data_IF_658131419496
#
_entry.id   IF_658131419496
#
_cell.length_a   1.000
_cell.length_b   1.000
_cell.length_c   1.000
_cell.angle_alpha   90.00
_cell.angle_beta   90.00
_cell.angle_gamma   90.00
#
_symmetry.space_group_name_H-M   'P 1'
#
loop_
_entity.id
_entity.type
_entity.pdbx_description
1 polymer ?
#
# COMPACT_ATOMS: atom_id res chain seq x y z
N UNK A 1 19.39 5.57 6.47
CA UNK A 1 19.15 5.01 5.88
C UNK A 1 17.33 4.72 5.88
N UNK A 2 16.73 3.96 5.23
CA UNK A 2 15.07 3.85 5.51
C UNK A 2 15.78 2.31 5.31
N UNK A 3 15.05 1.69 6.41
CA UNK A 3 14.67 0.20 6.79
C UNK A 3 13.49 -0.19 6.81
N UNK A 4 13.10 -0.97 6.23
CA UNK A 4 11.77 -1.69 6.05
C UNK A 4 11.13 -2.90 6.53
N UNK A 5 10.37 -3.11 7.83
CA UNK A 5 9.88 -4.22 8.47
C UNK A 5 8.75 -4.82 7.99
N UNK A 6 8.80 -6.11 7.50
CA UNK A 6 7.35 -6.50 7.78
C UNK A 6 7.56 -7.20 8.99
N UNK A 7 6.36 -7.28 10.28
CA UNK A 7 5.85 -8.19 11.12
C UNK A 7 4.71 -8.12 11.02
N UNK A 8 4.47 -9.34 11.59
CA UNK A 8 3.49 -10.18 11.96
C UNK A 8 3.18 -10.04 13.39
N UNK A 9 2.21 -9.71 13.97
CA UNK A 9 1.63 -9.38 15.21
C UNK A 9 0.26 -9.89 15.38
N UNK A 10 -0.32 -10.79 16.49
CA UNK A 10 -1.26 -10.47 17.46
C UNK A 10 -2.05 -9.79 16.71
N UNK A 11 -3.44 -9.65 16.30
CA UNK A 11 -4.79 -8.86 16.26
C UNK A 11 -5.59 -9.00 17.38
N UNK A 12 -4.93 -7.42 18.21
CA UNK A 12 -5.60 -7.52 19.77
C UNK A 12 -5.32 -5.98 20.00
N UNK A 13 -6.23 -5.85 20.61
CA UNK A 13 -6.28 -4.52 21.22
C UNK A 13 -4.86 -3.64 21.55
N UNK A 14 -4.37 -2.87 21.29
CA UNK A 14 -3.34 -1.79 21.94
C UNK A 14 -1.93 -2.63 21.41
N UNK A 15 -2.05 -3.14 20.09
CA UNK A 15 -0.74 -3.59 19.67
C UNK A 15 -0.10 -2.39 18.94
N UNK A 16 -0.94 -1.90 18.16
CA UNK A 16 -0.27 -0.76 17.33
C UNK A 16 0.45 0.38 18.86
N UNK A 17 -0.11 0.74 19.45
CA UNK A 17 0.54 1.23 20.84
C UNK A 17 2.05 0.44 21.13
N UNK A 18 1.94 -0.88 21.40
CA UNK A 18 3.33 -1.17 21.38
C UNK A 18 4.34 -1.16 20.48
N UNK A 19 4.24 -1.59 19.42
CA UNK A 19 4.77 -1.18 18.03
C UNK A 19 5.15 -0.12 18.46
N UNK A 20 4.31 1.39 18.28
CA UNK A 20 4.50 2.46 18.41
C UNK A 20 5.53 3.10 19.63
N UNK A 21 5.67 2.56 20.73
CA UNK A 21 5.75 3.05 21.93
C UNK A 21 7.71 2.49 22.08
N UNK A 22 7.80 1.10 20.95
CA UNK A 22 8.63 1.03 21.04
C UNK A 22 9.65 1.67 19.91
N UNK A 23 9.15 2.06 18.78
CA UNK A 23 10.51 3.09 17.58
C UNK A 23 10.22 4.08 18.84
N UNK A 24 9.54 5.33 19.56
CA UNK A 24 9.65 5.83 20.51
C UNK A 24 10.80 5.68 21.57
N UNK A 25 10.85 4.81 22.22
CA UNK A 25 11.91 3.88 23.20
C UNK A 25 13.14 4.27 22.43
N UNK A 26 12.98 3.59 21.08
CA UNK A 26 14.42 3.16 20.29
C UNK A 26 15.00 4.74 19.65
N UNK A 27 13.83 6.03 20.25
CA UNK A 27 14.59 7.48 19.16
C UNK A 27 14.58 7.27 18.02
N UNK A 28 13.68 6.71 17.41
CA UNK A 28 13.42 5.99 15.65
C UNK A 28 12.61 6.94 15.17
N UNK A 29 12.61 7.62 14.05
CA UNK A 29 11.68 8.44 13.47
C UNK A 29 10.72 7.21 12.52
N UNK A 30 9.51 6.95 12.39
CA UNK A 30 8.68 6.21 11.39
C UNK A 30 8.21 7.12 10.40
N UNK A 31 8.83 6.77 9.19
CA UNK A 31 8.60 7.24 8.15
C UNK A 31 6.90 7.07 7.37
N UNK A 32 6.91 5.82 7.73
CA UNK A 32 5.79 5.55 7.25
C UNK A 32 5.38 4.06 7.78
N UNK A 33 3.92 4.10 8.22
CA UNK A 33 3.36 2.75 9.62
C UNK A 33 1.89 2.52 8.13
N UNK A 34 1.66 1.36 8.31
CA UNK A 34 0.67 0.35 7.58
C UNK A 34 0.54 -0.74 8.48
N UNK A 35 -0.88 -1.35 8.26
CA UNK A 35 -1.24 -2.52 9.14
C UNK A 35 -2.48 -2.73 8.57
N UNK A 36 -2.97 -4.25 8.21
CA UNK A 36 -4.35 -4.76 7.94
C UNK A 36 -4.28 -6.46 8.72
N UNK A 37 -5.23 -6.72 8.41
CA UNK A 37 -4.94 -8.03 8.36
C UNK A 37 -4.28 -9.12 7.52
N UNK A 38 -3.99 -10.04 8.00
CA UNK A 38 -2.94 -10.85 6.86
C UNK A 38 -4.27 -12.15 6.77
N UNK A 39 -3.69 -12.74 5.81
CA UNK A 39 -4.07 -14.01 5.45
C UNK A 39 -4.65 -15.12 6.53
N UNK A 40 -4.03 -15.32 7.73
CA UNK A 40 -4.13 -15.90 8.81
C UNK A 40 -4.87 -15.37 9.65
N UNK A 41 -5.85 -16.00 10.42
CA UNK A 41 -7.07 -14.96 11.31
C UNK A 41 -6.26 -14.70 12.91
N UNK A 42 -6.92 -13.73 13.43
CA UNK A 42 -6.10 -13.05 14.90
C UNK A 42 -4.41 -12.23 14.65
N UNK A 43 -4.43 -12.44 13.42
CA UNK A 43 -3.00 -12.32 12.57
C UNK A 43 -3.17 -10.82 11.78
N UNK A 44 -2.75 -9.78 12.20
CA UNK A 44 -2.41 -8.62 11.36
C UNK A 44 -1.05 -8.36 10.99
N UNK A 45 -0.86 -8.09 9.45
CA UNK A 45 0.30 -7.69 9.07
C UNK A 45 0.29 -6.09 9.23
N UNK A 46 2.07 -5.81 9.51
CA UNK A 46 2.43 -4.71 9.99
C UNK A 46 3.58 -3.78 8.87
N UNK A 47 3.44 -3.51 7.85
CA UNK A 47 4.93 -2.81 7.25
C UNK A 47 5.30 -1.62 7.82
N UNK A 48 6.48 -1.35 8.24
CA UNK A 48 7.26 -0.12 9.03
C UNK A 48 7.78 0.01 8.18
N UNK A 49 8.24 1.80 7.74
CA UNK A 49 9.62 1.75 7.25
C UNK A 49 10.02 2.91 8.72
N UNK A 50 11.16 3.20 8.71
CA UNK A 50 11.78 4.13 10.08
C UNK A 50 13.58 4.30 9.29
N UNK A 51 13.89 5.27 9.90
CA UNK A 51 15.13 6.23 9.59
C UNK A 51 15.74 5.76 10.65
N UNK A 52 16.83 5.20 9.99
CA UNK A 52 17.78 5.00 11.14
C UNK A 52 19.68 4.35 10.73
N UNK A 53 20.24 4.17 11.64
CA UNK A 53 21.82 3.85 11.17
C UNK A 53 21.47 2.62 10.19
N UNK A 54 22.70 2.23 9.31
CA UNK A 54 22.89 0.79 8.27
C UNK A 54 22.76 -0.36 9.37
N UNK A 55 23.73 0.11 10.41
CA UNK A 55 23.92 -1.40 11.10
C UNK A 55 22.60 -1.37 12.59
N UNK A 56 21.75 -0.66 12.81
CA UNK A 56 20.73 -0.60 13.56
C UNK A 56 19.76 -1.69 13.44
N UNK A 57 19.59 -2.22 12.23
CA UNK A 57 18.66 -2.80 11.62
C UNK A 57 18.27 -4.41 12.91
N UNK A 58 19.25 -5.05 12.95
CA UNK A 58 19.22 -6.40 13.63
C UNK A 58 19.04 -6.14 14.78
N UNK A 59 19.69 -4.66 15.56
CA UNK A 59 19.01 -4.06 16.81
C UNK A 59 17.06 -3.89 16.63
N UNK A 60 16.89 -3.23 16.01
CA UNK A 60 15.70 -2.73 15.84
C UNK A 60 14.45 -4.06 15.51
N UNK A 61 14.94 -5.30 14.68
CA UNK A 61 14.21 -6.32 14.48
C UNK A 61 14.58 -7.10 15.76
N UNK A 62 15.28 -7.84 16.75
CA UNK A 62 15.24 -7.95 17.70
C UNK A 62 14.52 -7.14 18.81
N UNK A 63 14.41 -5.90 18.89
CA UNK A 63 13.46 -5.67 19.69
C UNK A 63 12.16 -5.73 18.97
N UNK A 64 11.76 -5.63 18.42
CA UNK A 64 10.39 -6.13 17.57
C UNK A 64 9.88 -7.53 18.17
N UNK A 65 11.35 -8.18 17.93
CA UNK A 65 11.00 -9.73 18.52
C UNK A 65 10.68 -9.92 20.28
N UNK A 66 11.25 -8.40 21.14
CA UNK A 66 10.91 -9.00 22.40
C UNK A 66 9.03 -8.27 22.62
N UNK A 67 8.34 -7.93 22.31
CA UNK A 67 7.08 -7.73 21.80
C UNK A 67 6.51 -8.99 21.92
N UNK A 68 5.79 -8.91 23.23
CA UNK A 68 4.79 -10.35 23.37
C UNK A 68 4.20 -10.65 22.49
N UNK A 69 3.61 -9.88 21.34
CA UNK A 69 2.69 -9.69 20.53
C UNK A 69 3.05 -9.73 19.13
N UNK A 70 4.70 -10.05 19.18
CA UNK A 70 5.34 -10.26 17.72
C UNK A 70 5.24 -11.58 17.33
N UNK A 71 4.77 -12.04 16.34
CA UNK A 71 4.79 -13.67 16.03
C UNK A 71 6.34 -13.79 15.36
N UNK A 72 6.66 -12.89 13.98
CA UNK A 72 7.55 -12.86 13.27
C UNK A 72 7.77 -11.33 12.48
N UNK A 73 9.13 -10.86 12.54
CA UNK A 73 10.00 -9.78 11.38
C UNK A 73 10.90 -10.30 10.91
N UNK A 74 10.43 -9.56 9.57
CA UNK A 74 11.19 -9.73 8.65
C UNK A 74 11.90 -8.63 8.23
N UNK A 75 12.99 -8.26 7.86
CA UNK A 75 13.40 -6.70 7.48
C UNK A 75 13.75 -6.54 5.66
N UNK A 76 13.05 -6.28 5.18
CA UNK A 76 13.07 -6.37 3.15
C UNK A 76 13.80 -5.40 3.27
N UNK A 77 14.69 -5.85 2.31
CA UNK A 77 15.22 -4.71 1.35
C UNK A 77 14.76 -4.59 -0.38
N UNK A 78 14.83 -3.32 -0.61
CA UNK A 78 14.22 -2.54 -2.05
C UNK A 78 14.42 -3.68 -3.22
N UNK A 79 15.56 -4.30 -3.36
CA UNK A 79 15.60 -4.78 -4.36
C UNK A 79 14.73 -6.60 -4.38
N UNK A 80 14.66 -6.62 -3.00
CA UNK A 80 13.89 -7.87 -2.89
C UNK A 80 12.55 -8.02 -2.62
N UNK A 81 11.94 -6.79 -3.07
CA UNK A 81 10.21 -6.57 -3.06
C UNK A 81 9.80 -5.51 -3.75
N UNK A 82 8.57 -5.77 -3.73
CA UNK A 82 7.36 -4.87 -4.27
C UNK A 82 6.82 -3.93 -3.07
N UNK A 83 6.87 -2.74 -3.40
CA UNK A 83 6.83 -1.78 -2.51
C UNK A 83 5.65 -0.89 -2.90
N UNK A 84 5.00 -0.39 -2.69
CA UNK A 84 3.42 -0.22 -3.03
C UNK A 84 2.96 0.94 -2.26
N UNK A 85 2.31 2.21 -2.70
CA UNK A 85 1.09 2.78 -1.90
C UNK A 85 0.14 3.30 -2.45
N UNK A 86 -0.91 3.31 -1.79
CA UNK A 86 -1.93 4.13 -2.66
C UNK A 86 -2.40 5.29 -2.29
N UNK A 87 -2.78 6.51 -2.62
CA UNK A 87 -3.15 7.22 -2.34
C UNK A 87 -4.18 8.09 -3.11
N UNK A 88 -5.43 9.08 -2.03
CA UNK A 88 -5.93 9.67 -2.79
C UNK A 88 -5.80 11.06 -2.88
N UNK A 89 -5.77 11.70 -3.89
CA UNK A 89 -5.82 13.27 -4.18
C UNK A 89 -7.07 13.98 -4.74
N UNK A 90 -7.41 15.31 -3.74
CA UNK A 90 -8.73 16.41 -4.23
C UNK A 90 -8.22 17.06 -4.87
N UNK A 91 -8.17 17.85 -6.12
CA UNK A 91 -8.02 18.97 -6.42
C UNK A 91 -9.13 19.75 -6.97
N UNK A 92 -9.26 21.04 -6.52
CA UNK A 92 -9.81 22.23 -6.81
C UNK A 92 -9.88 22.18 -8.68
N UNK A 93 -11.35 21.95 -9.10
CA UNK A 93 -11.80 22.18 -10.30
C UNK A 93 -13.07 22.96 -11.10
N UNK A 94 -13.30 24.09 -9.45
CA UNK A 94 -14.57 24.33 -10.06
C UNK A 94 -14.09 25.76 -11.06
N UNK A 95 -15.15 26.33 -11.29
CA UNK A 95 -15.08 27.59 -12.67
C UNK A 95 -14.44 28.64 -12.31
N UNK A 96 -14.62 28.95 -10.60
CA UNK A 96 -13.54 30.17 -10.06
C UNK A 96 -12.58 29.72 -9.64
N UNK A 97 -11.75 28.88 -10.40
CA UNK A 97 -10.26 28.00 -9.75
C UNK A 97 -9.23 29.16 -11.00
N UNK A 98 -8.04 29.73 -11.12
CA UNK A 98 -7.49 30.09 -11.35
C UNK A 98 -7.13 29.56 -13.31
N UNK A 99 -7.58 28.13 -13.37
CA UNK A 99 -7.47 27.55 -14.68
C UNK A 99 -8.92 27.20 -15.18
N UNK A 100 -10.38 27.62 -14.35
CA UNK A 100 -11.23 27.32 -14.79
C UNK A 100 -12.08 25.94 -15.06
N UNK A 101 -12.84 26.01 -16.37
CA UNK A 101 -13.55 24.36 -17.18
C UNK A 101 -12.36 23.93 -17.67
N UNK A 102 -11.42 24.94 -18.03
CA UNK A 102 -10.10 24.00 -19.17
C UNK A 102 -9.23 23.19 -17.97
N UNK A 103 -9.43 23.25 -16.74
CA UNK A 103 -8.60 22.83 -15.74
C UNK A 103 -8.86 21.30 -16.00
N UNK A 104 -9.80 21.26 -15.82
CA UNK A 104 -10.59 19.54 -15.64
C UNK A 104 -9.94 18.31 -16.73
N UNK A 105 -9.65 18.79 -18.04
CA UNK A 105 -9.30 17.98 -19.30
C UNK A 105 -7.97 18.05 -19.09
N UNK A 106 -7.31 18.94 -18.46
CA UNK A 106 -5.64 18.66 -18.08
C UNK A 106 -5.80 17.77 -16.82
N UNK A 107 -6.36 18.03 -16.08
CA UNK A 107 -6.65 17.10 -15.16
C UNK A 107 -6.97 15.60 -15.46
N UNK A 108 -7.93 15.47 -16.34
CA UNK A 108 -7.88 14.14 -16.81
C UNK A 108 -6.36 13.64 -17.51
N UNK A 109 -5.89 14.43 -18.18
CA UNK A 109 -4.72 14.51 -19.59
C UNK A 109 -3.29 13.63 -17.86
N UNK A 110 -3.13 14.57 -17.17
CA UNK A 110 -2.11 14.25 -16.11
C UNK A 110 -2.87 12.97 -15.28
N UNK A 111 -3.72 13.00 -15.19
CA UNK A 111 -4.36 11.23 -14.39
C UNK A 111 -3.73 10.42 -15.44
N UNK A 112 -4.08 10.50 -16.42
CA UNK A 112 -3.73 9.36 -17.63
C UNK A 112 -2.47 9.31 -17.80
N UNK A 113 -1.74 10.14 -17.75
CA UNK A 113 0.03 9.88 -18.00
C UNK A 113 0.52 9.13 -16.82
N UNK A 114 0.09 9.74 -15.55
CA UNK A 114 0.68 8.94 -14.02
C UNK A 114 -0.50 7.81 -13.58
N UNK A 115 -0.98 6.98 -15.01
CA UNK A 115 -2.11 5.93 -14.68
C UNK A 115 -2.34 6.39 -13.73
N UNK A 116 -3.67 7.21 -12.87
CA UNK A 116 -4.46 7.06 -12.21
C UNK A 116 -5.45 7.12 -12.27
N UNK A 117 -6.44 7.13 -11.66
CA UNK A 117 -7.72 6.65 -11.66
C UNK A 117 -8.95 8.19 -11.35
N UNK A 118 -9.68 8.50 -12.31
CA UNK A 118 -11.05 9.49 -11.32
C UNK A 118 -11.42 8.42 -11.04
N UNK A 119 -11.80 8.85 -9.56
CA UNK A 119 -12.95 8.10 -8.45
C UNK A 119 -13.89 9.11 -8.15
N UNK A 120 -14.51 10.46 -8.21
CA UNK A 120 -15.21 11.33 -7.89
C UNK A 120 -15.19 12.47 -8.53
N UNK A 121 -16.42 13.08 -8.79
CA UNK A 121 -16.29 13.98 -10.00
C UNK A 121 -17.16 15.62 -9.38
N UNK A 122 -16.67 16.03 -8.83
CA UNK A 122 -17.52 17.32 -7.98
C UNK A 122 -17.73 18.64 -8.64
N UNK A 123 -19.08 19.41 -8.66
CA UNK A 123 -18.96 20.98 -9.07
C UNK A 123 -17.76 21.53 -8.99
N UNK A 124 -16.93 21.32 -8.24
CA UNK A 124 -15.87 22.41 -7.26
C UNK A 124 -14.38 21.60 -7.59
N UNK A 125 -14.67 20.25 -7.64
CA UNK A 125 -13.28 19.43 -7.55
C UNK A 125 -13.51 17.99 -8.04
N UNK A 126 -11.98 17.34 -8.13
CA UNK A 126 -12.07 15.88 -9.18
C UNK A 126 -11.31 15.48 -7.80
N UNK A 127 -11.78 14.13 -7.47
CA UNK A 127 -10.54 13.25 -6.66
C UNK A 127 -10.12 12.04 -7.87
N UNK A 128 -8.87 12.33 -7.91
CA UNK A 128 -7.89 11.20 -8.04
C UNK A 128 -7.35 10.01 -7.20
N UNK A 129 -7.26 8.62 -7.59
CA UNK A 129 -6.60 7.72 -6.90
C UNK A 129 -5.40 7.22 -7.71
N UNK A 130 -4.40 6.70 -7.30
CA UNK A 130 -3.03 6.28 -7.76
C UNK A 130 -2.43 5.25 -6.55
N UNK A 131 -2.14 4.28 -7.17
CA UNK A 131 -1.02 3.18 -6.82
C UNK A 131 -0.01 3.05 -7.15
N UNK A 132 0.96 3.54 -6.29
CA UNK A 132 2.91 3.57 -6.83
C UNK A 132 3.92 3.56 -6.12
N UNK A 133 5.05 3.87 -6.95
CA UNK A 133 5.93 4.15 -5.74
C UNK A 133 6.04 5.31 -4.89
N UNK A 134 6.23 5.61 -3.22
CA UNK A 134 6.12 7.03 -3.23
C UNK A 134 6.91 7.90 -4.12
N UNK A 135 7.58 7.73 -4.43
CA UNK A 135 8.43 8.74 -5.59
C UNK A 135 7.38 9.20 -6.80
N UNK A 136 6.37 8.19 -7.31
CA UNK A 136 5.62 8.60 -8.29
C UNK A 136 4.39 9.35 -7.76
N UNK A 137 3.96 8.97 -6.71
CA UNK A 137 3.03 9.66 -5.96
C UNK A 137 3.29 11.11 -5.33
N UNK A 138 4.44 11.33 -5.56
CA UNK A 138 5.23 12.81 -5.24
C UNK A 138 5.60 13.36 -6.55
N UNK A 139 5.51 12.68 -7.44
CA UNK A 139 5.60 13.35 -8.91
C UNK A 139 4.40 14.06 -9.31
N UNK A 140 3.08 12.80 -9.41
CA UNK A 140 1.82 13.80 -9.45
C UNK A 140 1.37 14.80 -8.46
N UNK A 141 1.61 15.23 -6.87
CA UNK A 141 1.53 16.19 -6.39
C UNK A 141 2.38 16.98 -6.81
N UNK A 142 3.95 16.93 -7.29
CA UNK A 142 4.66 18.15 -7.72
C UNK A 142 4.49 18.70 -8.63
N UNK A 143 3.58 18.00 -9.48
CA UNK A 143 2.94 18.68 -11.02
C UNK A 143 1.89 18.99 -11.22
N UNK A 144 0.85 18.89 -10.04
CA UNK A 144 -0.19 19.58 -10.23
C UNK A 144 0.38 20.78 -9.37
N UNK A 145 1.02 20.87 -8.42
CA UNK A 145 1.37 22.48 -7.63
C UNK A 145 1.98 23.11 -8.36
N UNK A 146 3.29 22.64 -9.31
CA UNK A 146 3.92 23.39 -10.16
C UNK A 146 2.84 23.99 -11.73
N UNK A 147 1.76 23.19 -12.02
CA UNK A 147 1.16 23.76 -13.11
C UNK A 147 -0.38 24.67 -12.20
N UNK A 148 0.12 25.51 -10.96
CA UNK A 148 -0.70 25.75 -10.41
C UNK A 148 -2.26 25.48 -9.80
N UNK A 149 -2.30 24.25 -9.63
CA UNK A 149 -3.24 23.75 -9.28
C UNK A 149 -3.70 23.62 -8.01
N UNK A 150 -4.58 24.01 -7.11
CA UNK A 150 -4.78 23.77 -5.62
C UNK A 150 -5.50 22.34 -5.38
N UNK A 151 -4.29 21.62 -4.55
CA UNK A 151 -4.50 20.36 -3.87
C UNK A 151 -5.43 20.91 -2.16
N UNK A 152 -6.52 20.22 -2.59
CA UNK A 152 -7.61 20.23 -1.17
C UNK A 152 -6.90 19.23 -0.18
N UNK A 153 -7.09 18.04 -0.48
CA UNK A 153 -6.81 17.18 0.14
C UNK A 153 -6.02 15.93 -0.18
N UNK A 154 -5.07 15.11 0.58
CA UNK A 154 -4.22 13.78 0.19
C UNK A 154 -4.13 13.11 1.52
N UNK A 155 -4.74 11.88 1.19
CA UNK A 155 -4.82 11.13 1.98
C UNK A 155 -3.92 9.45 1.60
N UNK A 156 -3.09 9.25 2.22
CA UNK A 156 -1.76 8.06 1.77
C UNK A 156 -1.85 7.14 2.77
N UNK A 157 -2.12 5.67 1.78
CA UNK A 157 -1.91 4.45 3.05
C UNK A 157 -0.69 4.45 3.48
N UNK A 158 0.28 4.82 3.23
CA UNK A 158 1.59 4.56 3.33
C UNK A 158 2.28 3.66 2.48
N UNK A 159 3.39 2.72 3.26
CA UNK A 159 4.22 1.93 2.09
C UNK A 159 3.91 0.57 2.84
N UNK A 160 3.07 -0.09 1.77
CA UNK A 160 3.46 -1.33 1.89
C UNK A 160 4.39 -2.58 1.24
N UNK A 161 4.89 -3.23 1.57
CA UNK A 161 6.02 -4.05 0.91
C UNK A 161 5.65 -5.53 1.03
N UNK A 162 6.20 -6.52 -0.08
CA UNK A 162 6.27 -7.51 0.33
C UNK A 162 7.00 -8.08 -0.88
N UNK A 163 8.36 -9.21 -0.47
CA UNK A 163 9.08 -10.39 -1.43
C UNK A 163 8.51 -10.75 -2.52
N UNK A 164 9.71 -10.54 -3.43
CA UNK A 164 9.47 -10.88 -5.14
C UNK A 164 9.54 -12.86 -5.10
N UNK A 165 8.99 -13.30 -5.68
CA UNK A 165 9.58 -14.90 -5.91
C UNK A 165 9.01 -15.56 -5.02
N UNK A 166 9.32 -17.07 -4.99
CA UNK A 166 8.65 -18.15 -4.29
C UNK A 166 8.59 -17.60 -2.63
N UNK A 167 7.56 -18.18 -2.17
CA UNK A 167 7.30 -17.94 -0.97
C UNK A 167 8.31 -18.46 0.12
N UNK A 168 9.52 -18.21 -0.07
CA UNK A 168 10.26 -18.57 1.01
C UNK A 168 10.43 -17.32 1.57
N UNK A 169 8.91 -17.00 2.49
CA UNK A 169 8.83 -16.40 3.51
C UNK A 169 9.59 -17.18 4.95
N UNK A 170 10.57 -16.72 5.47
CA UNK A 170 10.58 -17.31 6.55
C UNK A 170 9.75 -17.42 7.70
N UNK A 171 8.46 -16.99 7.26
CA UNK A 171 6.90 -16.84 7.55
C UNK A 171 6.26 -18.42 7.45
N UNK A 172 6.66 -18.90 6.45
CA UNK A 172 5.81 -20.23 6.24
C UNK A 172 6.44 -21.27 6.99
N UNK A 173 8.10 -21.20 6.82
CA UNK A 173 8.75 -22.05 8.07
C UNK A 173 8.81 -21.56 9.56
N UNK A 174 8.54 -20.56 9.81
CA UNK A 174 8.01 -20.23 11.50
C UNK A 174 6.66 -21.00 11.58
N UNK A 175 5.60 -20.83 10.77
CA UNK A 175 4.46 -21.11 11.17
C UNK A 175 3.71 -22.74 10.70
N UNK A 176 5.24 -23.54 10.36
CA UNK A 176 5.16 -24.95 10.40
C UNK A 176 4.25 -25.82 9.05
N UNK A 177 4.34 -24.85 8.30
CA UNK A 177 3.72 -24.92 7.11
C UNK A 177 4.24 -25.82 5.87
N UNK A 178 4.10 -27.49 5.46
CA UNK A 178 4.96 -28.11 4.62
C UNK A 178 5.76 -27.04 3.54
N UNK A 179 6.46 -27.64 3.02
CA UNK A 179 7.22 -27.36 1.79
C UNK A 179 6.10 -27.41 0.55
N UNK A 180 5.26 -27.21 0.11
CA UNK A 180 5.05 -28.20 -1.29
C UNK A 180 5.86 -27.81 -2.00
N UNK A 181 6.69 -29.03 -2.28
CA UNK A 181 7.08 -29.27 -3.43
C UNK A 181 6.33 -30.70 -3.86
N UNK A 182 4.78 -30.26 -3.97
CA UNK A 182 3.92 -31.23 -4.50
C UNK A 182 3.17 -30.46 -5.80
N UNK A 183 3.74 -30.88 -7.07
CA UNK A 183 3.50 -30.90 -8.57
C UNK A 183 1.89 -30.59 -8.16
N UNK A 184 1.30 -29.19 -9.01
CA UNK A 184 -0.15 -28.85 -9.15
C UNK A 184 -0.69 -30.16 -9.72
N UNK A 185 -1.54 -31.30 -8.69
CA UNK A 185 -2.28 -31.43 -9.18
C UNK A 185 -3.99 -30.89 -9.17
N UNK A 186 -4.39 -29.86 -10.19
CA UNK A 186 -5.84 -29.74 -10.53
C UNK A 186 -7.13 -30.30 -10.09
N UNK A 187 -7.59 -29.47 -9.15
CA UNK A 187 -9.18 -30.05 -8.63
C UNK A 187 -9.99 -29.25 -9.74
N UNK A 188 -10.88 -30.01 -10.42
CA UNK A 188 -12.26 -29.08 -11.16
C UNK A 188 -12.46 -28.05 -10.54
N UNK A 189 -12.38 -26.56 -10.86
CA UNK A 189 -13.39 -25.70 -10.10
C UNK A 189 -14.63 -25.67 -10.72
N UNK A 190 -15.61 -26.13 -9.87
CA UNK A 190 -17.27 -26.07 -9.94
C UNK A 190 -17.68 -24.41 -10.46
N UNK A 191 -18.50 -24.55 -11.12
CA UNK A 191 -18.84 -22.56 -11.90
C UNK A 191 -19.62 -22.37 -10.88
N UNK A 192 -19.45 -22.27 -9.75
CA UNK A 192 -20.63 -21.70 -8.97
C UNK A 192 -20.14 -20.71 -8.25
N UNK A 193 -19.11 -20.01 -8.61
CA UNK A 193 -18.43 -19.11 -6.55
C UNK A 193 -18.08 -18.08 -7.78
N UNK A 194 -18.81 -17.77 -8.20
CA UNK A 194 -18.79 -16.10 -9.06
C UNK A 194 -19.20 -14.92 -8.31
N UNK A 195 -18.09 -14.17 -7.30
CA UNK A 195 -18.25 -13.04 -6.61
C UNK A 195 -18.35 -11.94 -7.28
N UNK A 196 -19.38 -10.69 -6.82
CA UNK A 196 -20.38 -10.29 -7.60
C UNK A 196 -19.92 -8.74 -7.25
N UNK A 197 -18.63 -8.60 -8.19
CA UNK A 197 -18.14 -6.96 -8.39
C UNK A 197 -16.87 -7.06 -9.78
N UNK A 198 -17.32 -8.40 -11.04
CA UNK A 198 -16.97 -8.02 -12.44
C UNK A 198 -18.04 -7.34 -12.75
N UNK A 199 -17.85 -6.21 -13.32
CA UNK A 199 -18.78 -5.11 -14.12
C UNK A 199 -18.67 -5.96 -15.32
N UNK A 200 -19.88 -6.83 -16.46
CA UNK A 200 -20.02 -6.99 -17.33
C UNK A 200 -19.18 -6.29 -18.37
N UNK A 201 -18.77 -6.83 -19.17
CA UNK A 201 -17.95 -5.60 -20.90
C UNK A 201 -19.23 -5.23 -21.47
N UNK A 202 -19.81 -4.19 -20.99
CA UNK A 202 -21.18 -3.77 -22.20
C UNK A 202 -20.38 -3.26 -23.58
N UNK A 203 -19.65 -4.06 -24.19
CA UNK A 203 -19.80 -3.96 -25.95
C UNK A 203 -19.30 -5.39 -26.58
N UNK A 204 -20.42 -5.68 -26.88
CA UNK A 204 -20.81 -6.41 -27.96
C UNK A 204 -22.45 -7.47 -27.97
N UNK A 205 -22.80 -6.38 -29.22
CA UNK A 205 -23.96 -7.19 -29.67
C UNK A 205 -24.58 -5.40 -30.46
N UNK A 206 -24.64 -5.10 -31.74
CA UNK A 206 -25.00 -4.42 -32.72
C UNK A 206 -24.61 -5.30 -33.74
N UNK A 207 -25.22 -6.12 -33.93
CA UNK A 207 -25.10 -6.75 -35.79
C UNK A 207 -26.50 -7.68 -35.78
N UNK A 208 -28.17 -7.18 -36.45
CA UNK A 208 -28.45 -7.68 -36.95
C UNK A 208 -28.53 -6.92 -38.50
#
# INVERSE_FOLDING_TARGET
MLHTFVALVDDKPGVLTRVASLFRRLSINIVSLTVGESEHPDTSRMTIVCEAPEHAADRIRASLYKLEITRHVDEVGRSEAVIRELCLIKVAAGPNEPNGLHSRSQIFELANVFRARVVDLAPDSIMLEMTGSSSKIEGLIQVLRESGYTILEVSRTGRMAMRRGHHTSRVLKALGTPNGDAEPAHPSRRKTDIIPNQFPNVHEEEAD
#
